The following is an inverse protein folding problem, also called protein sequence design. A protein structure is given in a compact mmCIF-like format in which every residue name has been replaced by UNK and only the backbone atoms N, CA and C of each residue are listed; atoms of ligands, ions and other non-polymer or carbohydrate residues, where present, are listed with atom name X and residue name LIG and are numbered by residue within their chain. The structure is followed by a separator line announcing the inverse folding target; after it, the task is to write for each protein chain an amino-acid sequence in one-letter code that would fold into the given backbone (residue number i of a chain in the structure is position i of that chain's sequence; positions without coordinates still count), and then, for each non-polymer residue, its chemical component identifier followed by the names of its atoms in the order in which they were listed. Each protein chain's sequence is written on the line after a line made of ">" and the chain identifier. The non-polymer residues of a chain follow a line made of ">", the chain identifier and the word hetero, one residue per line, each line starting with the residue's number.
data_IF_465694199759
#
_entry.id   IF_465694199759
#
_cell.length_a   1.000
_cell.length_b   1.000
_cell.length_c   1.000
_cell.angle_alpha   90.00
_cell.angle_beta   90.00
_cell.angle_gamma   90.00
#
_symmetry.space_group_name_H-M   'P 1'
#
loop_
_entity.id
_entity.type
_entity.pdbx_description
1 polymer ?
#
# COMPACT_ATOMS: atom_id res chain seq x y z
N UNK A 1 0.97 -10.59 4.09
CA UNK A 1 1.87 -9.76 3.75
C UNK A 1 3.06 -9.18 4.37
N UNK A 2 2.82 -8.20 5.42
CA UNK A 2 3.93 -7.26 6.81
C UNK A 2 4.14 -8.28 7.58
N UNK A 3 3.03 -9.20 7.92
CA UNK A 3 3.71 -10.21 8.94
C UNK A 3 4.84 -11.36 8.30
N UNK A 4 5.10 -11.30 7.20
CA UNK A 4 5.92 -12.11 6.80
C UNK A 4 7.27 -11.87 6.35
N UNK A 5 7.04 -10.64 5.74
CA UNK A 5 8.70 -9.69 5.08
C UNK A 5 8.51 -8.70 5.65
N UNK A 6 8.22 -8.02 6.90
CA UNK A 6 8.58 -7.47 7.93
C UNK A 6 7.95 -7.19 9.37
N UNK A 7 8.25 -8.10 9.95
CA UNK A 7 7.58 -8.42 11.29
C UNK A 7 8.08 -7.39 12.33
N UNK A 8 8.97 -6.83 12.24
CA UNK A 8 9.50 -5.56 13.14
C UNK A 8 8.84 -4.31 12.92
N UNK A 9 8.34 -4.53 11.94
CA UNK A 9 6.98 -2.89 11.08
C UNK A 9 5.76 -3.72 11.81
N UNK A 10 5.16 -4.56 11.98
CA UNK A 10 4.22 -5.38 12.50
C UNK A 10 4.22 -4.89 13.97
N UNK A 11 5.27 -5.52 15.01
CA UNK A 11 5.39 -5.09 15.93
C UNK A 11 5.68 -3.74 16.54
N UNK A 12 5.86 -2.67 15.20
CA UNK A 12 5.88 -1.56 16.03
C UNK A 12 4.29 -0.91 16.20
N UNK A 13 3.86 -1.33 14.87
CA UNK A 13 2.33 -0.94 14.44
C UNK A 13 1.45 -1.14 16.07
N UNK A 14 1.93 -2.65 16.36
CA UNK A 14 1.12 -3.35 17.36
C UNK A 14 1.63 -2.31 18.92
N UNK A 15 2.75 -2.02 18.98
CA UNK A 15 3.21 -1.55 20.09
C UNK A 15 2.91 -0.11 19.81
N UNK A 16 2.21 0.78 18.93
CA UNK A 16 1.82 2.21 18.51
C UNK A 16 0.26 2.09 18.77
N UNK A 17 -0.60 0.95 18.93
CA UNK A 17 -1.89 0.79 19.11
C UNK A 17 -2.50 0.85 17.33
N UNK A 18 -1.93 0.67 16.43
CA UNK A 18 -2.17 1.04 15.23
C UNK A 18 -3.38 -0.12 14.91
N UNK A 19 -4.44 0.51 14.68
CA UNK A 19 -5.48 -0.45 14.06
C UNK A 19 -5.52 -0.32 12.94
N UNK A 20 -4.95 -1.65 11.77
CA UNK A 20 -5.36 -1.71 10.10
C UNK A 20 -5.86 -1.12 9.72
N UNK A 21 -7.03 -1.58 10.38
CA UNK A 21 -8.66 -1.40 9.21
C UNK A 21 -8.43 0.21 9.78
N UNK A 22 -8.67 0.89 10.47
CA UNK A 22 -8.54 2.67 10.35
C UNK A 22 -7.67 3.23 9.15
N UNK A 23 -6.08 2.16 9.18
CA UNK A 23 -5.52 2.99 8.37
C UNK A 23 -5.67 2.43 6.75
N UNK A 24 -6.34 1.13 6.59
CA UNK A 24 -6.33 0.91 5.12
C UNK A 24 -7.74 1.21 4.59
N UNK A 25 -8.87 1.54 5.20
CA UNK A 25 -10.29 1.47 4.67
C UNK A 25 -10.25 2.70 4.01
N UNK A 26 -10.43 3.62 4.39
CA UNK A 26 -10.01 4.77 3.25
C UNK A 26 -9.94 4.71 2.36
N UNK A 27 -8.15 4.13 1.88
CA UNK A 27 -7.38 3.87 0.25
C UNK A 27 -7.94 2.30 -0.09
N UNK A 28 -8.48 1.72 0.60
CA UNK A 28 -8.99 0.27 -0.45
C UNK A 28 -10.56 0.78 -0.97
N UNK A 29 -11.25 1.39 -0.17
CA UNK A 29 -12.87 1.87 -0.62
C UNK A 29 -12.85 2.21 -1.75
N UNK A 30 -11.91 3.44 -1.73
CA UNK A 30 -11.73 4.20 -3.35
C UNK A 30 -10.72 3.44 -4.67
N UNK A 31 -9.88 2.23 -3.87
CA UNK A 31 -8.95 1.36 -5.04
C UNK A 31 -7.84 1.94 -4.87
N UNK A 32 -7.30 2.83 -4.06
CA UNK A 32 -5.83 4.03 -3.56
C UNK A 32 -5.96 5.23 -5.29
N UNK A 33 -6.75 5.35 -5.88
CA UNK A 33 -7.13 5.91 -6.30
C UNK A 33 -7.22 7.29 -6.12
N UNK A 34 -7.27 7.75 -4.99
CA UNK A 34 -7.16 9.06 -4.22
C UNK A 34 -6.01 9.76 -3.74
N UNK A 35 -4.85 8.66 -3.93
CA UNK A 35 -3.53 9.06 -3.41
C UNK A 35 -2.14 9.20 -4.54
N UNK A 36 -2.67 8.87 -5.90
CA UNK A 36 -2.32 9.29 -6.94
C UNK A 36 -2.51 10.49 -7.78
N UNK A 37 -1.65 11.09 -8.71
CA UNK A 37 -1.94 12.05 -9.79
C UNK A 37 -3.23 11.82 -10.59
N UNK A 38 -4.02 12.36 -11.53
CA UNK A 38 -4.71 11.62 -12.78
C UNK A 38 -4.50 10.39 -13.36
N UNK A 39 -3.06 11.08 -13.72
CA UNK A 39 -2.41 10.09 -14.74
C UNK A 39 -1.66 8.45 -14.51
N UNK A 40 -1.62 8.23 -13.19
CA UNK A 40 -0.79 7.61 -12.85
C UNK A 40 -2.08 6.57 -11.99
N UNK A 41 -2.90 7.50 -11.63
CA UNK A 41 -4.63 6.59 -11.34
C UNK A 41 -5.40 5.76 -12.72
N UNK A 42 -4.74 6.37 -13.90
CA UNK A 42 -5.59 5.68 -15.31
C UNK A 42 -4.32 4.42 -15.52
N UNK A 43 -2.94 4.89 -15.29
CA UNK A 43 -2.69 3.62 -14.94
C UNK A 43 -2.32 2.46 -14.18
N UNK A 44 -3.20 2.75 -13.12
CA UNK A 44 -3.44 1.73 -11.72
C UNK A 44 -4.85 1.11 -12.27
N UNK A 45 -5.56 1.76 -12.90
CA UNK A 45 -6.92 1.35 -13.76
C UNK A 45 -6.55 0.70 -14.73
N UNK A 46 -6.12 0.30 -15.05
CA UNK A 46 -5.14 -0.38 -16.67
C UNK A 46 -5.11 -1.92 -15.87
N UNK A 47 -4.06 -1.75 -14.59
CA UNK A 47 -3.48 -3.29 -13.95
C UNK A 47 -4.90 -4.00 -13.45
N UNK A 48 -5.90 -2.84 -12.49
CA UNK A 48 -7.31 -3.39 -12.13
C UNK A 48 -7.97 -4.05 -13.21
N UNK A 49 -7.83 -3.33 -14.23
CA UNK A 49 -8.99 -4.09 -15.80
C UNK A 49 -8.37 -5.38 -15.85
N UNK A 50 -6.92 -5.36 -16.00
CA UNK A 50 -5.70 -6.58 -16.23
C UNK A 50 -5.91 -8.27 -15.42
N UNK A 51 -6.72 -7.51 -14.19
CA UNK A 51 -6.65 -8.70 -13.25
C UNK A 51 -8.30 -9.27 -13.38
N UNK A 52 -8.28 -10.50 -13.71
CA UNK A 52 -9.65 -11.05 -13.86
C UNK A 52 -9.87 -11.44 -12.59
N UNK A 53 -11.08 -11.31 -12.19
CA UNK A 53 -11.60 -11.90 -10.88
C UNK A 53 -11.58 -11.43 -9.45
N UNK A 54 -10.23 -10.43 -9.52
CA UNK A 54 -9.69 -10.54 -8.23
C UNK A 54 -9.22 -9.28 -8.06
N UNK A 55 -9.79 -8.00 -8.57
CA UNK A 55 -8.89 -6.71 -8.55
C UNK A 55 -8.98 -6.31 -7.17
N UNK A 56 -9.59 -6.41 -6.00
CA UNK A 56 -9.68 -6.12 -4.66
C UNK A 56 -8.78 -6.67 -3.96
N UNK A 57 -8.58 -7.75 -4.15
CA UNK A 57 -7.70 -8.46 -3.82
C UNK A 57 -6.19 -7.95 -3.83
N UNK A 58 -5.97 -7.88 -4.89
CA UNK A 58 -4.87 -7.41 -5.70
C UNK A 58 -4.37 -5.93 -5.40
N UNK A 59 -5.35 -5.39 -5.29
CA UNK A 59 -5.44 -3.93 -4.42
C UNK A 59 -5.12 -3.42 -2.90
N UNK A 60 -4.94 -4.72 -2.07
CA UNK A 60 -4.28 -5.16 -0.85
C UNK A 60 -2.87 -5.34 -0.65
N UNK A 61 -2.31 -5.99 -2.00
CA UNK A 61 -1.15 -6.60 -2.45
C UNK A 61 -0.10 -5.05 -2.50
N UNK A 62 -0.68 -4.05 -3.45
CA UNK A 62 -0.49 -3.01 -4.25
C UNK A 62 0.09 -2.20 -2.54
N UNK A 63 -1.05 -2.36 -1.63
CA UNK A 63 -1.61 -1.26 -0.52
C UNK A 63 -0.22 -1.78 0.32
N UNK A 64 0.20 -2.82 0.67
CA UNK A 64 1.26 -3.51 1.21
C UNK A 64 2.51 -3.43 0.73
N UNK A 65 2.78 -3.13 -0.40
CA UNK A 65 3.85 -3.10 -1.17
C UNK A 65 4.01 -0.98 -0.31
N UNK A 66 3.34 -0.72 -0.65
CA UNK A 66 3.28 0.99 -0.12
C UNK A 66 3.87 1.14 1.00
N UNK A 67 3.37 0.25 1.62
CA UNK A 67 3.39 0.49 3.23
C UNK A 67 4.71 0.00 3.62
N UNK A 68 5.35 -0.82 2.60
CA UNK A 68 6.61 -1.74 2.70
C UNK A 68 7.30 -0.82 2.27
N UNK A 69 7.35 -0.59 1.17
CA UNK A 69 8.09 0.96 0.69
C UNK A 69 8.67 1.86 1.87
N UNK A 70 7.92 2.48 2.49
CA UNK A 70 8.32 2.93 3.66
C UNK A 70 8.10 2.63 5.14
N UNK A 71 8.71 1.61 5.14
CA UNK A 71 8.49 1.08 6.39
C UNK A 71 9.85 1.53 7.48
N UNK A 72 10.99 1.76 6.80
CA UNK A 72 12.03 2.67 7.66
C UNK A 72 11.79 3.78 8.03
N UNK A 73 10.07 4.38 7.04
CA UNK A 73 9.93 5.77 7.74
C UNK A 73 8.46 5.34 8.90
N UNK A 74 7.80 4.64 8.73
CA UNK A 74 6.80 3.96 9.79
C UNK A 74 7.74 3.70 10.95
N UNK A 75 8.81 2.78 10.76
CA UNK A 75 9.47 2.31 12.49
C UNK A 75 9.99 3.57 13.10
N UNK A 76 10.18 4.81 12.37
CA UNK A 76 11.03 5.76 13.38
C UNK A 76 9.41 7.39 13.68
N UNK A 77 8.14 6.22 13.33
CA UNK A 77 6.93 7.59 14.01
C UNK A 77 6.39 6.66 14.72
N UNK A 78 5.97 7.72 15.63
CA UNK A 78 4.65 7.40 16.78
C UNK A 78 3.46 7.24 15.65
N UNK A 79 1.96 6.99 16.45
CA UNK A 79 0.58 7.12 16.15
C UNK A 79 0.09 8.57 15.22
N UNK A 80 0.29 9.62 15.89
CA UNK A 80 -0.15 10.41 15.17
C UNK A 80 0.52 11.02 13.52
N UNK A 81 1.88 10.76 13.82
CA UNK A 81 2.63 11.02 12.91
C UNK A 81 2.45 10.06 11.52
N UNK A 82 2.22 9.41 11.97
CA UNK A 82 1.65 7.87 10.73
C UNK A 82 0.50 7.95 10.45
N UNK A 83 -0.47 8.77 11.14
CA UNK A 83 -1.86 9.13 10.58
C UNK A 83 -1.61 10.45 9.60
N UNK A 84 -0.90 11.19 9.76
CA UNK A 84 -0.60 12.32 9.57
C UNK A 84 0.09 12.15 8.01
N UNK A 85 1.22 10.93 8.16
CA UNK A 85 1.71 10.90 6.63
C UNK A 85 1.11 9.81 5.94
N UNK A 86 0.29 8.86 6.61
CA UNK A 86 -0.93 8.49 5.73
C UNK A 86 -1.64 9.42 4.62
N UNK A 87 -2.00 10.29 5.51
CA UNK A 87 -2.83 10.95 4.26
C UNK A 87 -2.34 11.96 3.14
N UNK A 88 -0.49 12.56 3.97
CA UNK A 88 0.37 13.49 3.14
C UNK A 88 1.39 11.93 2.36
N UNK A 89 0.47 10.85 1.99
CA UNK A 89 1.91 10.53 1.15
C UNK A 89 2.43 10.96 0.41
N UNK A 90 3.67 10.79 0.04
CA UNK A 90 4.73 11.53 -1.46
C UNK A 90 3.57 10.94 -2.60
N UNK A 91 2.70 10.01 -2.57
CA UNK A 91 2.26 9.04 -3.69
C UNK A 91 1.54 10.14 -5.10
N UNK A 92 1.45 11.22 -4.82
CA UNK A 92 1.10 12.36 -5.87
C UNK A 92 2.05 12.62 -6.57
N UNK A 93 3.43 12.43 -6.35
CA UNK A 93 4.23 12.56 -7.41
C UNK A 93 5.07 11.95 -7.85
N UNK A 94 4.40 10.24 -7.94
CA UNK A 94 5.14 9.55 -8.61
C UNK A 94 4.58 9.39 -9.88
N UNK A 95 6.07 8.85 -10.53
CA UNK A 95 5.80 8.41 -12.14
C UNK A 95 4.97 7.19 -12.57
N UNK A 96 5.00 6.98 -13.38
CA UNK A 96 4.20 5.43 -13.96
C UNK A 96 5.29 4.68 -13.70
N UNK A 97 6.52 5.17 -13.81
CA UNK A 97 7.60 3.38 -13.30
C UNK A 97 7.83 3.71 -11.72
N UNK A 98 7.76 4.47 -11.32
CA UNK A 98 7.28 4.36 -9.27
C UNK A 98 6.19 3.41 -9.37
N UNK A 99 5.32 3.52 -9.89
CA UNK A 99 3.78 3.11 -9.82
C UNK A 99 4.22 1.34 -10.01
N UNK A 100 4.67 1.46 -11.71
CA UNK A 100 5.18 -0.02 -11.74
C UNK A 100 5.76 -1.34 -10.87
N UNK A 101 6.86 -0.17 -10.33
CA UNK A 101 7.72 -0.97 -9.39
C UNK A 101 7.03 -1.58 -8.40
N UNK A 102 6.31 -0.75 -7.65
CA UNK A 102 4.95 -1.24 -6.91
C UNK A 102 3.90 -2.02 -7.32
N UNK A 103 3.50 -1.98 -8.49
CA UNK A 103 2.98 -3.25 -8.80
C UNK A 103 3.53 -4.31 -9.11
N UNK A 104 4.61 -4.34 -9.67
CA UNK A 104 5.73 -5.73 -9.77
C UNK A 104 5.99 -6.53 -8.48
N UNK A 105 6.25 -5.32 -7.37
CA UNK A 105 5.86 -6.31 -5.97
C UNK A 105 5.24 -6.08 -5.46
N UNK A 106 4.23 -5.73 -5.63
CA UNK A 106 2.43 -7.24 -5.39
C UNK A 106 2.32 -7.76 -5.87
N UNK A 107 2.51 -8.21 -7.77
CA UNK A 107 2.65 -9.22 -7.66
C UNK A 107 3.16 -10.61 -7.17
N UNK A 108 4.45 -9.72 -6.78
CA UNK A 108 5.82 -10.74 -6.12
C UNK A 108 4.98 -11.36 -4.69
N UNK A 109 4.04 -10.44 -4.22
CA UNK A 109 3.37 -10.74 -2.86
C UNK A 109 2.10 -11.68 -3.02
N UNK A 110 1.27 -11.47 -4.19
CA UNK A 110 0.06 -12.44 -4.19
C UNK A 110 0.74 -13.54 -4.75
N UNK A 111 1.82 -13.84 -5.83
CA UNK A 111 2.11 -15.06 -6.09
C UNK A 111 2.59 -16.05 -5.24
N UNK A 112 3.49 -15.29 -3.79
CA UNK A 112 4.28 -16.17 -2.79
C UNK A 112 3.04 -16.18 -1.50
N UNK A 113 1.96 -15.55 -1.27
CA UNK A 113 0.98 -15.34 -0.47
C UNK A 113 -0.42 -15.83 -0.81
N UNK A 114 -0.74 -16.01 -1.66
CA UNK A 114 -1.63 -16.43 -2.38
C UNK A 114 -1.58 -18.29 -2.32
N UNK A 115 -0.86 -18.44 -2.20
CA UNK A 115 -0.79 -20.02 -1.65
C UNK A 115 -0.32 -20.47 -0.11
#
# INVERSE_FOLDING_TARGET
>A
VIKRVDPELLAHFSSENIDFYHMYFKWVTCLLLRQFSMKTCLRLFDTYLAIENNYFGFCLYILAAIILKYSKKFKKMGFEEMMIFQQNMPTKEWSEEDLATVIAEAYVYQSYFLK
#
